data_IF_928001559073
#
_entry.id   IF_928001559073
#
_cell.length_a   1.000
_cell.length_b   1.000
_cell.length_c   1.000
_cell.angle_alpha   90.00
_cell.angle_beta   90.00
_cell.angle_gamma   90.00
#
_symmetry.space_group_name_H-M   'P 1'
#
loop_
_entity.id
_entity.type
_entity.pdbx_description
1 polymer ?
#
# COMPACT_ATOMS: atom_id res chain seq x y z
N UNK A 1 -3.57 -6.78 -18.04
CA UNK A 1 -2.77 -6.51 -17.05
C UNK A 1 -1.70 -5.52 -17.34
N UNK A 2 -1.04 -4.44 -16.90
CA UNK A 2 -0.69 -2.89 -17.20
C UNK A 2 0.55 -2.74 -16.22
N UNK A 3 1.63 -2.32 -16.50
CA UNK A 3 2.45 -2.45 -17.75
C UNK A 3 2.44 -3.96 -18.50
N UNK A 4 2.56 -3.80 -19.64
CA UNK A 4 3.66 -5.36 -20.45
C UNK A 4 4.59 -5.43 -20.06
N UNK A 5 4.94 -6.66 -20.28
CA UNK A 5 6.30 -6.65 -19.15
C UNK A 5 7.65 -5.89 -19.94
N UNK A 6 7.32 -5.66 -21.28
CA UNK A 6 8.36 -5.04 -22.03
C UNK A 6 8.40 -3.25 -21.33
N UNK A 7 6.90 -3.17 -21.06
CA UNK A 7 7.06 -1.43 -20.92
C UNK A 7 7.29 -1.38 -19.51
N UNK A 8 7.11 -2.21 -18.22
CA UNK A 8 7.53 -2.26 -17.00
C UNK A 8 9.39 -2.13 -17.13
N UNK A 9 9.44 -3.28 -17.86
CA UNK A 9 11.36 -2.76 -17.83
C UNK A 9 11.94 -1.74 -18.82
N UNK A 10 10.99 -0.72 -19.39
CA UNK A 10 11.62 0.57 -19.57
C UNK A 10 10.90 1.42 -18.43
N UNK A 11 10.03 1.17 -17.76
CA UNK A 11 9.47 2.36 -16.79
C UNK A 11 10.70 1.94 -15.42
N UNK A 12 11.02 0.75 -15.31
CA UNK A 12 11.81 0.36 -13.93
C UNK A 12 13.43 0.75 -14.16
N UNK A 13 13.81 1.31 -15.77
CA UNK A 13 14.99 1.74 -15.69
C UNK A 13 15.53 3.48 -14.64
N UNK A 14 14.00 4.03 -14.53
CA UNK A 14 13.98 5.48 -13.99
C UNK A 14 13.25 5.61 -12.97
N UNK A 15 12.58 4.26 -12.33
CA UNK A 15 11.48 4.40 -11.54
C UNK A 15 11.59 3.48 -10.30
N UNK A 16 11.76 3.66 -9.00
CA UNK A 16 12.21 3.06 -7.90
C UNK A 16 10.69 2.07 -7.68
N UNK A 17 9.86 2.11 -8.07
CA UNK A 17 8.47 1.91 -8.28
C UNK A 17 7.86 1.97 -9.40
N UNK A 18 7.36 0.99 -9.98
CA UNK A 18 6.38 0.34 -10.96
C UNK A 18 5.03 -0.13 -10.97
N UNK A 19 3.80 0.69 -10.60
CA UNK A 19 2.76 -0.67 -10.29
C UNK A 19 2.24 -1.38 -11.25
N UNK A 20 2.41 -2.92 -10.87
CA UNK A 20 1.55 -3.75 -12.05
C UNK A 20 -0.10 -3.58 -11.79
N UNK A 21 -0.53 -3.42 -12.16
CA UNK A 21 -2.04 -3.66 -12.25
C UNK A 21 -3.00 -4.13 -13.64
N UNK A 22 -4.69 -4.26 -12.97
CA UNK A 22 -5.35 -4.65 -14.08
C UNK A 22 -6.58 -3.64 -13.36
N UNK A 23 -8.03 -3.59 -14.34
CA UNK A 23 -8.65 -3.30 -14.18
C UNK A 23 -9.79 -4.31 -13.68
N UNK A 24 -10.86 -4.69 -12.83
CA UNK A 24 -11.83 -5.34 -13.06
C UNK A 24 -13.29 -5.08 -12.95
N UNK A 25 -14.01 -6.00 -13.10
CA UNK A 25 -15.66 -5.32 -12.83
C UNK A 25 -15.62 -6.02 -11.34
N UNK A 26 -16.34 -5.06 -10.61
CA UNK A 26 -16.86 -5.41 -9.28
C UNK A 26 -17.51 -4.67 -8.88
N UNK A 27 -18.72 -4.73 -9.27
CA UNK A 27 -20.28 -3.37 -9.43
C UNK A 27 -20.87 -4.51 -8.24
N UNK A 28 -21.13 -5.99 -8.04
CA UNK A 28 -21.67 -6.40 -7.38
C UNK A 28 -20.02 -6.35 -5.66
N UNK A 29 -19.18 -5.91 -5.57
CA UNK A 29 -18.25 -5.62 -4.55
C UNK A 29 -18.15 -4.68 -4.05
N UNK A 30 -18.61 -4.38 -2.53
CA UNK A 30 -18.75 -3.45 -1.89
C UNK A 30 -17.28 -3.32 -1.13
N UNK A 31 -16.49 -1.81 -0.87
CA UNK A 31 -15.16 -2.40 -0.19
C UNK A 31 -14.89 -2.88 0.78
N UNK A 32 -16.22 -2.98 1.56
CA UNK A 32 -15.81 -4.13 3.20
C UNK A 32 -15.99 -5.78 2.32
N UNK A 33 -16.44 -5.91 1.42
CA UNK A 33 -16.63 -7.26 0.59
C UNK A 33 -15.54 -7.59 0.33
N UNK A 34 -14.80 -6.64 -0.34
CA UNK A 34 -13.55 -6.41 -1.14
C UNK A 34 -12.32 -6.50 -0.07
N UNK A 35 -12.75 -6.11 0.69
CA UNK A 35 -11.26 -6.52 1.95
C UNK A 35 -11.42 -7.71 2.67
N UNK A 36 -12.84 -7.93 2.66
CA UNK A 36 -12.60 -9.46 3.85
C UNK A 36 -12.57 -10.45 2.87
N UNK A 37 -12.52 -10.18 1.37
CA UNK A 37 -12.31 -11.36 0.29
C UNK A 37 -10.89 -11.67 0.31
N UNK A 38 -9.81 -10.16 0.15
CA UNK A 38 -8.79 -9.74 -0.06
C UNK A 38 -7.90 -10.45 1.15
N UNK A 39 -7.99 -10.24 2.61
CA UNK A 39 -7.74 -10.10 3.54
C UNK A 39 -7.81 -11.64 4.37
N UNK A 40 -6.87 -12.37 4.83
CA UNK A 40 -6.65 -13.55 5.48
C UNK A 40 -6.79 -13.24 6.77
N UNK A 41 -7.57 -13.80 7.75
CA UNK A 41 -7.61 -13.68 9.13
C UNK A 41 -5.93 -13.70 9.78
N UNK A 42 -5.63 -12.80 10.67
CA UNK A 42 -4.63 -12.69 10.88
C UNK A 42 -3.22 -12.31 9.84
N UNK A 43 -3.80 -11.53 8.67
CA UNK A 43 -2.68 -10.97 7.68
C UNK A 43 -3.22 -9.23 8.05
N UNK A 44 -1.70 -8.37 7.88
CA UNK A 44 -2.00 -7.42 8.45
C UNK A 44 -2.82 -6.75 6.71
N UNK A 45 -3.74 -5.88 6.83
CA UNK A 45 -4.12 -4.91 5.91
C UNK A 45 -5.00 -3.87 6.43
N UNK A 46 -5.31 -3.33 5.57
CA UNK A 46 -6.90 -1.91 5.69
C UNK A 46 -7.36 -1.55 5.03
N UNK A 47 -8.31 -1.13 5.30
CA UNK A 47 -9.59 -0.28 4.53
C UNK A 47 -9.57 1.24 4.68
N UNK A 48 -9.33 1.85 3.81
CA UNK A 48 -9.50 3.43 3.89
C UNK A 48 -10.99 3.76 2.91
N UNK A 49 -11.34 4.66 3.57
CA UNK A 49 -12.89 5.18 3.14
C UNK A 49 -12.88 6.67 3.43
N UNK A 50 -13.27 7.15 2.73
CA UNK A 50 -13.49 8.52 2.74
C UNK A 50 -15.00 9.26 2.55
N UNK A 51 -15.81 9.84 3.26
CA UNK A 51 -17.00 10.55 3.55
C UNK A 51 -16.54 11.96 3.41
N UNK A 52 -17.29 12.42 2.02
CA UNK A 52 -17.26 14.18 1.25
C UNK A 52 -18.71 14.41 2.30
N UNK A 53 -18.25 15.72 3.14
CA UNK A 53 -19.66 16.62 3.88
C UNK A 53 -20.70 16.03 4.18
N UNK A 54 -20.74 14.57 4.85
CA UNK A 54 -21.54 13.98 5.64
C UNK A 54 -22.40 13.18 4.99
N UNK A 55 -22.51 12.66 3.58
CA UNK A 55 -23.40 12.59 2.29
C UNK A 55 -23.10 12.03 1.65
N UNK A 56 -21.84 12.51 0.95
CA UNK A 56 -21.46 11.67 0.04
C UNK A 56 -20.16 10.34 0.13
N UNK A 57 -20.19 9.90 -0.23
CA UNK A 57 -19.16 9.14 0.10
C UNK A 57 -18.43 9.30 -1.41
N UNK A 58 -17.12 9.48 -0.98
CA UNK A 58 -15.79 9.44 -1.86
C UNK A 58 -15.78 8.64 -2.76
N UNK A 59 -15.50 8.66 -4.59
CA UNK A 59 -15.57 7.77 -5.38
C UNK A 59 -14.99 6.74 -5.26
N UNK A 60 -13.72 6.50 -4.26
CA UNK A 60 -12.54 5.71 -4.35
C UNK A 60 -12.41 5.45 -2.58
N UNK A 61 -12.40 3.64 -2.44
CA UNK A 61 -11.72 3.20 -0.83
C UNK A 61 -10.86 2.50 -1.57
N UNK A 62 -9.72 2.43 -0.18
CA UNK A 62 -8.09 1.71 -0.63
C UNK A 62 -8.03 0.25 0.46
N UNK A 63 -7.79 -0.75 -0.67
CA UNK A 63 -8.35 -1.93 0.13
C UNK A 63 -6.00 -2.50 0.19
N UNK A 64 -5.44 -2.12 1.31
CA UNK A 64 -4.02 -2.92 1.44
C UNK A 64 -3.53 -3.78 1.90
N UNK A 65 -2.92 -5.37 1.70
CA UNK A 65 -2.82 -6.25 2.35
C UNK A 65 -1.42 -6.74 2.57
N UNK A 66 -0.76 -7.04 3.32
CA UNK A 66 0.92 -7.91 3.42
C UNK A 66 1.34 -6.77 2.71
N UNK A 67 1.74 -5.33 3.30
CA UNK A 67 2.67 -4.72 2.95
C UNK A 67 3.96 -5.16 2.96
N UNK A 68 4.92 -4.50 2.31
CA UNK A 68 5.88 -5.08 1.96
C UNK A 68 6.88 -4.85 3.05
N UNK A 69 7.01 -4.25 4.08
CA UNK A 69 7.30 -3.92 5.40
C UNK A 69 6.55 -3.18 6.27
N UNK A 70 6.71 -2.59 7.99
CA UNK A 70 5.93 -1.60 8.52
C UNK A 70 6.84 -1.73 9.42
N UNK A 71 7.11 -0.13 9.03
CA UNK A 71 7.98 0.84 10.04
C UNK A 71 6.98 1.33 11.35
N UNK A 72 8.05 1.50 12.44
CA UNK A 72 7.48 1.09 13.75
C UNK A 72 8.52 2.03 14.48
N UNK A 73 8.01 3.64 14.74
CA UNK A 73 8.50 4.32 16.07
C UNK A 73 7.72 4.46 17.45
N UNK A 74 9.09 4.15 18.39
CA UNK A 74 8.96 3.78 19.58
C UNK A 74 10.12 3.84 20.82
N UNK A 75 9.59 4.80 21.80
CA UNK A 75 10.62 4.69 22.82
C UNK A 75 12.24 5.89 21.82
N UNK A 76 11.73 6.90 20.66
CA UNK A 76 13.34 7.48 19.81
C UNK A 76 13.80 6.78 19.04
N UNK A 77 13.19 5.20 18.59
CA UNK A 77 13.81 3.98 17.83
C UNK A 77 12.52 3.72 16.72
N UNK A 78 13.78 3.74 15.51
CA UNK A 78 13.00 3.21 14.29
C UNK A 78 13.09 2.14 14.02
N UNK A 79 12.00 1.21 13.77
CA UNK A 79 12.23 -0.44 13.60
C UNK A 79 11.26 -1.00 12.45
N UNK A 80 12.19 -1.86 11.79
CA UNK A 80 11.14 -2.31 10.56
C UNK A 80 10.50 -4.36 11.19
N UNK A 81 9.22 -4.30 10.49
CA UNK A 81 8.55 -5.56 10.96
C UNK A 81 8.22 -6.30 9.99
N UNK A 82 8.34 -7.31 9.78
CA UNK A 82 7.49 -7.78 8.74
C UNK A 82 7.86 -7.56 7.37
N UNK A 83 8.96 -8.02 6.68
CA UNK A 83 9.42 -7.26 5.69
C UNK A 83 10.84 -6.61 5.67
N UNK A 84 11.80 -6.13 4.45
CA UNK A 84 12.78 -5.53 4.30
C UNK A 84 12.23 -4.15 3.54
N UNK A 85 13.37 -2.82 3.74
CA UNK A 85 13.26 -1.89 3.44
C UNK A 85 14.70 -1.31 2.53
N UNK A 86 13.98 -0.75 1.24
CA UNK A 86 15.26 -0.38 0.19
C UNK A 86 16.61 0.24 1.39
N UNK A 87 17.49 -0.15 1.03
CA UNK A 87 18.90 0.53 2.32
C UNK A 87 19.06 1.72 2.14
N UNK A 88 18.13 2.47 1.39
CA UNK A 88 18.35 4.15 1.43
C UNK A 88 17.26 4.45 2.59
N UNK A 89 16.52 3.77 3.06
CA UNK A 89 15.72 4.46 3.67
C UNK A 89 16.87 4.55 5.44
N UNK A 90 16.67 5.61 5.69
CA UNK A 90 17.61 5.97 7.12
C UNK A 90 16.71 5.82 8.41
N UNK A 91 16.98 4.85 9.33
CA UNK A 91 16.47 4.26 10.60
C UNK A 91 16.98 5.05 11.44
N UNK A 92 18.28 5.62 11.50
CA UNK A 92 18.87 6.03 13.10
C UNK A 92 18.51 7.71 12.71
N UNK A 93 17.99 8.38 11.80
CA UNK A 93 17.65 10.06 11.59
C UNK A 93 15.99 10.39 12.52
N UNK A 94 15.66 9.61 12.85
CA UNK A 94 14.37 9.35 13.23
C UNK A 94 13.01 8.70 12.10
N UNK A 95 12.01 8.85 12.73
CA UNK A 95 10.77 8.02 11.58
C UNK A 95 10.18 9.18 10.61
N UNK A 96 10.46 10.38 10.21
CA UNK A 96 10.50 11.58 10.03
C UNK A 96 11.48 11.12 8.54
N UNK A 97 13.13 10.88 8.74
CA UNK A 97 13.66 10.71 7.62
C UNK A 97 13.69 9.24 7.09
N UNK A 98 12.65 8.27 7.92
CA UNK A 98 12.70 7.18 7.52
C UNK A 98 11.54 7.35 6.24
N UNK A 99 10.73 8.48 6.62
CA UNK A 99 9.52 7.98 5.52
C UNK A 99 9.83 9.09 4.29
N UNK A 100 10.23 10.02 4.20
CA UNK A 100 10.81 10.67 3.22
C UNK A 100 11.64 9.84 2.30
#
# INVERSE_FOLDING_TARGET
>A
MRPSRAEFKELARTHTVVPVWRELLADLITPVAAFARLTRSGEPGFLLESVEHGERWSRWSFVGRRPAATLVSRDGSVTVRDGELPAAVRLDEGILAAVE
#
